data_IF_519994060407
#
_entry.id   IF_519994060407
#
_cell.length_a   1.000
_cell.length_b   1.000
_cell.length_c   1.000
_cell.angle_alpha   90.00
_cell.angle_beta   90.00
_cell.angle_gamma   90.00
#
_symmetry.space_group_name_H-M   'P 1'
#
loop_
_entity.id
_entity.type
_entity.pdbx_description
1 polymer ?
#
# COMPACT_ATOMS: atom_id res chain seq x y z
N UNK A 1 17.75 12.24 14.16
CA UNK A 1 17.71 12.44 12.94
C UNK A 1 17.94 11.64 11.68
N UNK A 2 17.34 11.20 10.98
CA UNK A 2 17.27 10.06 10.09
C UNK A 2 17.61 10.33 8.76
N UNK A 3 18.91 10.32 8.44
CA UNK A 3 19.69 10.59 7.30
C UNK A 3 19.77 9.87 6.03
N UNK A 4 19.21 8.47 6.94
CA UNK A 4 19.11 7.29 5.80
C UNK A 4 17.93 6.39 5.42
N UNK A 5 16.53 7.33 5.36
CA UNK A 5 15.47 6.96 5.61
C UNK A 5 15.32 7.13 3.97
N UNK A 6 16.23 6.32 3.30
CA UNK A 6 16.38 5.55 2.37
C UNK A 6 15.06 4.52 1.44
N UNK A 7 15.82 3.27 2.53
CA UNK A 7 15.24 2.33 1.82
C UNK A 7 13.88 2.18 2.64
N UNK A 8 13.32 2.65 3.57
CA UNK A 8 12.13 2.78 3.80
C UNK A 8 11.10 3.05 2.28
N UNK A 9 10.46 1.47 3.00
CA UNK A 9 9.06 1.83 1.43
C UNK A 9 8.20 2.39 1.58
N UNK A 10 8.15 3.08 1.37
CA UNK A 10 6.81 4.22 1.42
C UNK A 10 5.60 4.75 -0.01
N UNK A 11 5.88 3.83 -0.58
CA UNK A 11 4.82 3.89 -1.74
C UNK A 11 3.89 3.83 -1.46
N UNK A 12 2.86 5.07 -2.11
CA UNK A 12 1.62 5.19 -1.31
C UNK A 12 0.62 4.31 -2.02
N UNK A 13 0.57 4.36 -3.21
CA UNK A 13 -0.28 3.19 -4.39
C UNK A 13 -0.02 1.54 -3.61
N UNK A 14 1.38 1.12 -3.71
CA UNK A 14 1.41 0.00 -3.32
C UNK A 14 1.32 -0.36 -1.69
N UNK A 15 1.06 0.48 -0.62
CA UNK A 15 0.88 0.20 0.90
C UNK A 15 -0.34 0.83 1.02
N UNK A 16 -1.49 1.32 0.27
CA UNK A 16 -2.66 1.21 0.19
C UNK A 16 -3.62 -0.04 -0.30
N UNK A 17 -2.66 -0.53 -1.12
CA UNK A 17 -3.45 -1.91 -2.44
C UNK A 17 -3.07 -3.32 -1.04
N UNK A 18 -2.05 -3.05 -0.10
CA UNK A 18 -1.52 -3.89 0.62
C UNK A 18 -2.30 -3.92 1.85
N UNK A 19 -3.03 -2.40 2.43
CA UNK A 19 -3.16 -2.12 3.75
C UNK A 19 -4.98 -3.23 3.15
N UNK A 20 -5.18 -3.21 1.87
CA UNK A 20 -6.96 -3.39 2.00
C UNK A 20 -6.82 -4.92 1.24
N UNK A 21 -5.65 -5.71 0.88
CA UNK A 21 -5.66 -7.14 1.12
C UNK A 21 -5.95 -7.73 2.13
N UNK A 22 -5.59 -6.99 3.06
CA UNK A 22 -6.53 -7.51 4.52
C UNK A 22 -8.20 -7.42 4.99
N UNK A 23 -8.62 -6.67 3.97
CA UNK A 23 -10.06 -6.53 4.14
C UNK A 23 -10.22 -5.34 3.44
N UNK A 24 -11.48 -4.80 3.45
CA UNK A 24 -11.99 -3.54 3.02
C UNK A 24 -12.06 -2.44 4.27
N UNK A 25 -11.49 -1.54 3.90
CA UNK A 25 -11.37 -0.51 5.23
C UNK A 25 -11.80 0.94 4.53
N UNK A 26 -11.89 2.34 5.25
CA UNK A 26 -12.02 3.48 4.69
C UNK A 26 -10.25 3.92 5.05
N UNK A 27 -10.21 5.68 4.53
CA UNK A 27 -9.33 5.70 4.90
C UNK A 27 -8.47 5.99 5.68
N UNK A 28 -9.26 6.56 6.80
CA UNK A 28 -8.37 6.44 8.11
C UNK A 28 -8.42 5.17 8.60
N UNK A 29 -8.73 4.45 8.52
CA UNK A 29 -8.07 2.86 8.95
C UNK A 29 -6.89 2.61 7.75
N UNK A 30 -6.65 2.69 7.08
CA UNK A 30 -6.76 2.48 5.99
C UNK A 30 -4.65 3.21 6.50
N UNK A 31 -4.74 4.40 6.85
CA UNK A 31 -3.37 5.32 7.52
C UNK A 31 -3.35 4.67 9.04
N UNK A 32 -3.99 4.23 9.93
CA UNK A 32 -3.52 3.42 10.85
C UNK A 32 -2.98 1.87 10.43
N UNK A 33 -3.45 1.33 9.50
CA UNK A 33 -3.23 0.13 9.23
C UNK A 33 -1.43 0.21 8.64
N UNK A 34 -1.42 1.13 7.72
CA UNK A 34 -0.31 1.30 7.10
C UNK A 34 1.08 1.88 7.89
N UNK A 35 0.48 2.68 9.01
CA UNK A 35 1.71 2.93 9.79
C UNK A 35 1.92 1.50 11.04
N UNK A 36 0.94 0.82 11.14
CA UNK A 36 1.15 -0.73 11.72
C UNK A 36 2.01 -1.19 11.22
N UNK A 37 1.47 -1.54 10.11
CA UNK A 37 2.34 -2.36 9.15
C UNK A 37 3.61 -2.14 8.63
N UNK A 38 3.68 -0.88 7.98
CA UNK A 38 5.03 -0.40 7.83
C UNK A 38 5.73 0.58 8.38
N UNK A 39 5.40 1.10 9.33
CA UNK A 39 6.01 2.14 9.94
C UNK A 39 5.68 3.53 9.23
N UNK A 40 4.98 3.33 8.25
CA UNK A 40 4.89 5.00 7.53
C UNK A 40 3.57 5.74 7.56
N UNK A 41 3.89 7.05 8.12
CA UNK A 41 2.97 7.75 7.89
C UNK A 41 2.59 8.36 6.74
N UNK A 42 0.93 8.08 6.01
CA UNK A 42 0.74 9.30 4.92
C UNK A 42 0.06 10.02 5.79
N UNK A 43 0.14 11.63 5.12
CA UNK A 43 -0.83 12.45 5.56
C UNK A 43 -2.43 12.24 4.96
N UNK A 44 -3.44 13.23 5.33
CA UNK A 44 -4.49 12.89 4.23
C UNK A 44 -4.50 13.29 3.15
N UNK A 45 -3.67 14.12 2.57
CA UNK A 45 -3.66 14.40 1.51
C UNK A 45 -3.45 13.50 -0.18
N UNK A 46 -1.58 12.86 0.55
CA UNK A 46 -1.26 12.05 -0.04
C UNK A 46 -2.27 10.63 -0.21
N UNK A 47 -2.62 10.43 1.16
CA UNK A 47 -3.68 8.98 0.96
C UNK A 47 -4.52 9.21 0.44
N UNK A 48 -5.49 10.35 0.10
CA UNK A 48 -6.51 10.45 -0.51
C UNK A 48 -6.39 10.60 -1.66
N UNK A 49 -5.38 11.54 -2.37
CA UNK A 49 -4.39 11.44 -3.62
C UNK A 49 -4.60 10.36 -4.31
N UNK A 50 -3.78 9.28 -3.94
CA UNK A 50 -3.45 8.28 -4.33
C UNK A 50 -4.39 7.29 -4.29
N UNK A 51 -5.10 7.59 -3.41
CA UNK A 51 -6.91 6.69 -3.63
C UNK A 51 -7.83 6.82 -4.56
N UNK A 52 -7.50 8.50 -5.52
CA UNK A 52 -8.23 8.76 -6.34
C UNK A 52 -7.49 8.29 -7.45
N UNK A 53 -6.41 7.83 -7.95
CA UNK A 53 -5.67 7.71 -8.63
C UNK A 53 -5.82 5.98 -8.81
N UNK A 54 -5.61 5.21 -8.19
CA UNK A 54 -5.83 3.84 -7.69
C UNK A 54 -7.44 3.57 -8.44
N UNK A 55 -8.24 3.84 -8.08
CA UNK A 55 -9.33 4.13 -8.32
C UNK A 55 -9.78 4.45 -10.25
N UNK A 56 -9.11 5.64 -10.30
CA UNK A 56 -9.33 5.54 -11.87
C UNK A 56 -8.63 4.71 -12.51
N UNK A 57 -7.52 3.92 -12.09
CA UNK A 57 -6.94 2.87 -12.43
C UNK A 57 -7.51 1.66 -12.36
N UNK A 58 -8.64 1.08 -11.71
CA UNK A 58 -9.57 0.40 -11.18
C UNK A 58 -9.00 -0.72 -10.75
N UNK A 59 -8.15 -0.27 -9.63
CA UNK A 59 -7.48 -1.15 -8.90
C UNK A 59 -8.21 -1.14 -7.42
N UNK A 60 -9.02 -0.17 -7.86
CA UNK A 60 -10.02 -0.86 -5.93
C UNK A 60 -11.12 -0.01 -6.50
N UNK A 61 -12.04 0.14 -5.86
CA UNK A 61 -13.77 0.30 -6.08
C UNK A 61 -14.26 0.72 -4.91
N UNK A 62 -14.98 1.26 -4.40
CA UNK A 62 -15.77 2.25 -3.41
C UNK A 62 -16.78 1.14 -3.32
N UNK A 63 -17.16 1.33 -1.53
CA UNK A 63 -18.67 0.74 -1.29
C UNK A 63 -19.68 1.35 -0.68
N UNK A 64 -20.74 1.04 -0.67
CA UNK A 64 -21.39 2.01 0.18
C UNK A 64 -21.15 2.75 1.23
N UNK A 65 -20.94 3.59 1.69
CA UNK A 65 -20.61 5.19 2.47
C UNK A 65 -21.48 4.43 4.23
N UNK A 66 -20.79 3.81 5.13
CA UNK A 66 -20.94 3.82 6.23
C UNK A 66 -20.63 4.66 7.36
N UNK A 67 -21.57 5.09 7.95
CA UNK A 67 -21.60 6.16 9.14
C UNK A 67 -20.20 7.38 8.56
N UNK A 68 -20.75 8.26 7.50
CA UNK A 68 -20.16 8.58 6.75
C UNK A 68 -18.85 8.74 6.61
N UNK A 69 -18.32 7.49 5.91
CA UNK A 69 -17.19 7.02 5.70
C UNK A 69 -17.24 6.17 4.87
N UNK A 70 -16.62 6.33 3.19
CA UNK A 70 -16.31 5.83 2.22
C UNK A 70 -15.12 4.48 2.52
N UNK A 71 -16.05 3.52 2.47
CA UNK A 71 -14.55 2.00 2.53
C UNK A 71 -14.28 2.01 0.80
N UNK A 72 -13.34 1.03 0.74
CA UNK A 72 -12.93 0.75 -0.70
C UNK A 72 -12.37 -0.56 -0.63
N UNK A 73 -11.94 -1.37 -1.37
CA UNK A 73 -11.72 -2.86 -1.25
C UNK A 73 -10.90 -3.20 -3.05
N UNK A 74 -10.06 -3.72 -2.53
CA UNK A 74 -9.35 -4.35 -3.74
C UNK A 74 -10.34 -5.13 -5.01
N UNK A 75 -10.34 -4.68 -6.37
CA UNK A 75 -10.87 -5.01 -7.39
C UNK A 75 -10.13 -6.57 -7.61
N UNK A 76 -10.55 -7.32 -8.34
CA UNK A 76 -9.76 -8.51 -9.11
C UNK A 76 -8.30 -7.87 -9.64
N UNK A 77 -8.68 -6.55 -10.53
CA UNK A 77 -7.11 -6.40 -11.30
C UNK A 77 -6.62 -5.61 -9.80
N UNK A 78 -6.67 -5.08 -9.18
CA UNK A 78 -5.75 -4.39 -7.85
C UNK A 78 -5.62 -6.13 -7.34
N UNK A 79 -5.65 -7.06 -7.22
CA UNK A 79 -5.22 -8.09 -6.47
C UNK A 79 -4.16 -8.58 -7.79
N UNK A 80 -3.93 -8.65 -8.71
CA UNK A 80 -3.29 -9.17 -10.15
C UNK A 80 -2.05 -7.96 -9.92
N UNK A 81 -2.38 -7.02 -9.44
CA UNK A 81 -1.45 -6.52 -9.85
C UNK A 81 -0.57 -5.89 -8.48
N UNK A 82 -0.85 -6.13 -7.50
CA UNK A 82 -0.47 -6.03 -6.09
C UNK A 82 0.11 -7.05 -6.33
N UNK A 83 -0.49 -8.30 -6.28
CA UNK A 83 0.70 -9.82 -6.45
C UNK A 83 1.88 -9.70 -7.22
N UNK A 84 1.62 -9.07 -8.76
CA UNK A 84 3.05 -8.76 -9.41
C UNK A 84 3.66 -7.81 -8.50
N UNK A 85 3.35 -6.64 -7.90
CA UNK A 85 4.52 -5.58 -7.19
C UNK A 85 5.16 -6.61 -6.18
N UNK A 86 4.55 -6.92 -5.28
CA UNK A 86 4.71 -7.86 -4.44
C UNK A 86 5.90 -8.78 -4.56
N UNK A 87 5.81 -9.52 -5.55
CA UNK A 87 6.46 -10.85 -6.03
C UNK A 87 7.84 -9.92 -6.24
N UNK A 88 7.27 -8.73 -7.67
CA UNK A 88 8.64 -8.05 -7.77
C UNK A 88 10.01 -7.77 -6.41
N UNK A 89 9.29 -7.44 -5.68
CA UNK A 89 9.82 -6.68 -4.46
C UNK A 89 10.41 -8.19 -3.69
N UNK A 90 10.32 -8.65 -3.22
CA UNK A 90 10.25 -9.82 -2.71
C UNK A 90 11.55 -10.32 -3.91
N UNK A 91 11.70 -10.77 -4.91
CA UNK A 91 12.25 -10.95 -5.83
C UNK A 91 14.03 -10.05 -5.95
N UNK A 92 13.67 -8.65 -5.54
CA UNK A 92 14.59 -7.88 -5.22
C UNK A 92 15.42 -8.20 -4.27
N UNK A 93 14.67 -7.92 -3.12
CA UNK A 93 14.90 -8.51 -2.01
C UNK A 93 15.40 -9.66 -1.39
N UNK A 94 15.16 -10.82 -1.81
CA UNK A 94 16.31 -12.34 -2.15
C UNK A 94 17.12 -11.89 -2.82
N UNK A 95 17.52 -11.18 -3.76
CA UNK A 95 18.74 -10.85 -4.62
C UNK A 95 19.73 -10.42 -4.01
N UNK A 96 18.93 -9.12 -3.41
CA UNK A 96 20.06 -8.68 -2.24
C UNK A 96 20.67 -8.97 -1.22
N UNK A 97 19.84 -9.68 -0.68
CA UNK A 97 20.27 -10.59 0.74
C UNK A 97 21.64 -11.28 0.22
N UNK A 98 21.24 -11.90 -0.52
CA UNK A 98 22.10 -13.30 -1.43
C UNK A 98 23.34 -12.98 -1.66
N UNK A 99 23.13 -11.34 -2.26
CA UNK A 99 24.13 -10.61 -2.27
C UNK A 99 25.20 -10.02 -1.19
N UNK A 100 24.68 -9.63 -0.53
CA UNK A 100 25.25 -9.43 0.59
C UNK A 100 25.83 -10.49 1.49
N UNK A 101 25.12 -11.76 1.36
CA UNK A 101 25.50 -13.41 1.87
C UNK A 101 27.35 -13.06 1.63
N UNK A 102 27.38 -12.39 0.26
CA UNK A 102 28.77 -13.36 -0.43
C UNK A 102 29.81 -11.90 -0.11
N UNK A 103 29.43 -11.49 0.71
CA UNK A 103 30.73 -10.56 1.25
C UNK A 103 31.36 -11.00 2.60
#
# INVERSE_FOLDING_TARGET
MDTFNLGRFSDPPILILASLAGGSKHGYAMMEDIEAMAGVHLGPGTLYGAIARLEAQGFIEPLPVEERRRPYRLTARGIAFLQEQLTSLETFASTGLQRLAGI
#
